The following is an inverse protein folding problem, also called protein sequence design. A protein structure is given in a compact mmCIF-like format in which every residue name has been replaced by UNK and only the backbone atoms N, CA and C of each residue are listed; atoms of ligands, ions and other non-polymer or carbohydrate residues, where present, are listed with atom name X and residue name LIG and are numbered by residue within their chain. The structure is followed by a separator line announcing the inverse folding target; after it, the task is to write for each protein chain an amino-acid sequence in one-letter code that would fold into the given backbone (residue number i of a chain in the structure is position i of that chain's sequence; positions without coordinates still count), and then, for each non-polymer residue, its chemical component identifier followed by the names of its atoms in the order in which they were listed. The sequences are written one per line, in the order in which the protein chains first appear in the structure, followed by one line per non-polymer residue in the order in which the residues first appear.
data_IF_193078352315
#
_entry.id   IF_193078352315
#
_cell.length_a   1.000
_cell.length_b   1.000
_cell.length_c   1.000
_cell.angle_alpha   90.00
_cell.angle_beta   90.00
_cell.angle_gamma   90.00
#
_symmetry.space_group_name_H-M   'P 1'
#
loop_
_entity.id
_entity.type
_entity.pdbx_description
1 polymer ?
#
# COMPACT_ATOMS: atom_id res chain seq x y z
N UNK A 1 10.49 8.12 1.20
CA UNK A 1 11.00 6.54 2.38
C UNK A 1 10.26 5.88 1.61
N UNK A 2 11.45 4.51 2.00
CA UNK A 2 10.93 3.39 1.07
C UNK A 2 10.46 2.53 1.96
N UNK A 3 9.16 1.50 1.27
CA UNK A 3 8.54 1.07 2.26
C UNK A 3 8.90 -0.32 3.27
N UNK A 4 8.47 -0.31 4.12
CA UNK A 4 9.56 -1.43 5.34
C UNK A 4 8.28 -1.57 6.08
N UNK A 5 7.96 -3.64 6.16
CA UNK A 5 6.46 -4.23 6.73
C UNK A 5 6.92 -3.67 8.21
N UNK A 6 8.08 -3.79 9.07
CA UNK A 6 7.92 -3.31 10.24
C UNK A 6 8.00 -1.88 10.82
N UNK A 7 7.53 -0.50 10.08
CA UNK A 7 7.06 0.26 10.31
C UNK A 7 5.75 0.91 9.38
N UNK A 8 4.39 1.14 10.82
CA UNK A 8 3.22 1.90 9.55
C UNK A 8 3.57 2.67 9.29
N UNK A 9 2.89 2.90 8.15
CA UNK A 9 3.15 3.49 7.38
C UNK A 9 1.85 3.98 6.43
N UNK A 10 1.20 5.06 6.24
CA UNK A 10 0.17 5.46 4.80
C UNK A 10 0.86 6.13 3.71
N UNK A 11 0.71 5.62 2.06
CA UNK A 11 1.27 6.49 1.36
C UNK A 11 -0.28 6.94 0.95
N UNK A 12 0.63 8.33 0.60
CA UNK A 12 -0.18 9.69 -0.56
C UNK A 12 0.91 9.70 -1.03
N UNK A 13 0.81 9.89 -2.67
CA UNK A 13 1.64 10.16 -3.42
C UNK A 13 1.98 11.48 -3.54
N UNK A 14 3.97 11.34 -3.30
CA UNK A 14 4.62 10.33 -4.27
C UNK A 14 4.76 9.31 -2.58
N UNK A 15 4.72 9.68 -1.27
CA UNK A 15 5.54 9.53 -0.29
C UNK A 15 4.78 8.60 0.37
N UNK A 16 5.41 7.56 1.45
CA UNK A 16 4.87 6.89 2.74
C UNK A 16 5.12 7.91 3.69
N UNK A 17 3.94 7.78 4.67
CA UNK A 17 4.31 8.65 5.79
C UNK A 17 3.94 7.73 7.61
N UNK A 18 4.65 7.94 8.02
CA UNK A 18 4.50 7.42 9.37
C UNK A 18 3.08 7.68 9.81
N UNK A 19 2.66 6.83 10.54
CA UNK A 19 1.31 6.50 11.17
C UNK A 19 1.70 6.94 12.74
N UNK A 20 0.51 7.75 12.96
CA UNK A 20 0.59 7.97 14.28
C UNK A 20 0.06 7.02 15.34
N UNK A 21 -0.90 6.11 14.87
CA UNK A 21 -1.57 5.44 15.52
C UNK A 21 -0.70 4.24 16.13
N UNK A 22 -1.27 3.59 17.42
CA UNK A 22 -0.34 2.41 18.12
C UNK A 22 -0.11 1.47 17.18
N UNK A 23 1.23 0.81 16.98
CA UNK A 23 1.53 0.13 16.21
C UNK A 23 0.80 -1.36 16.91
N UNK A 24 0.45 -2.31 16.02
CA UNK A 24 -0.57 -3.78 16.47
C UNK A 24 0.60 -4.31 15.21
N UNK A 25 1.24 -5.71 15.50
CA UNK A 25 2.32 -6.72 15.11
C UNK A 25 0.84 -7.59 14.00
N UNK A 26 1.57 -7.56 13.17
CA UNK A 26 1.20 -8.62 11.49
C UNK A 26 1.94 -10.18 12.65
N UNK A 27 0.92 -11.05 12.86
CA UNK A 27 1.32 -12.41 13.25
C UNK A 27 1.39 -13.39 11.89
N UNK A 28 2.85 -14.00 12.28
CA UNK A 28 2.34 -15.29 10.74
C UNK A 28 1.53 -16.45 11.16
N UNK A 29 0.24 -16.43 10.74
CA UNK A 29 -0.26 -17.70 11.63
C UNK A 29 0.27 -19.22 11.44
N UNK A 30 1.41 -19.48 10.69
CA UNK A 30 1.93 -21.07 10.38
C UNK A 30 3.26 -20.89 11.98
N UNK A 31 3.49 -19.34 12.09
CA UNK A 31 4.74 -20.14 13.29
C UNK A 31 4.22 -18.84 14.52
N UNK A 32 3.66 -18.42 14.76
CA UNK A 32 3.09 -17.24 15.77
C UNK A 32 4.45 -16.01 15.65
N UNK A 33 5.63 -16.10 14.92
CA UNK A 33 5.98 -14.98 14.88
C UNK A 33 5.76 -13.29 14.26
N UNK A 34 6.19 -12.38 14.79
CA UNK A 34 5.79 -11.25 14.12
C UNK A 34 6.53 -10.98 12.83
N UNK A 35 5.63 -10.41 11.44
CA UNK A 35 6.54 -10.24 10.53
C UNK A 35 6.20 -8.73 9.48
N UNK A 36 5.29 -8.03 10.49
CA UNK A 36 5.37 -6.49 10.32
C UNK A 36 4.71 -5.97 11.26
N UNK A 37 4.29 -4.97 11.47
CA UNK A 37 3.29 -3.90 11.95
C UNK A 37 2.40 -3.15 11.56
N UNK A 38 1.04 -3.15 11.81
CA UNK A 38 0.00 -1.33 11.03
C UNK A 38 -0.35 -0.92 12.02
N UNK A 39 -0.82 -0.20 11.48
CA UNK A 39 -1.65 0.65 12.34
C UNK A 39 -2.99 1.62 12.20
N UNK A 40 -3.72 1.98 12.80
CA UNK A 40 -5.31 2.47 12.64
C UNK A 40 -4.61 3.87 12.46
N UNK A 41 -5.29 4.38 11.21
CA UNK A 41 -5.13 5.93 10.93
C UNK A 41 -6.05 6.67 11.90
N UNK A 42 -5.53 7.86 12.27
CA UNK A 42 -6.22 9.05 12.97
C UNK A 42 -6.96 9.31 11.92
N UNK A 43 -8.19 10.16 12.10
CA UNK A 43 -9.42 10.71 11.46
C UNK A 43 -8.59 12.10 10.67
N UNK A 44 -7.35 12.27 11.18
CA UNK A 44 -6.37 13.54 10.68
C UNK A 44 -5.79 13.13 9.32
N UNK A 45 -5.32 12.09 9.84
CA UNK A 45 -4.27 11.40 8.45
C UNK A 45 -5.48 10.51 7.45
N UNK A 46 -6.89 10.68 7.98
CA UNK A 46 -7.47 9.83 6.95
C UNK A 46 -8.47 11.49 5.94
N UNK A 47 -8.36 12.86 7.07
CA UNK A 47 -9.01 13.72 6.05
C UNK A 47 -7.57 14.38 5.42
N UNK A 48 -6.39 14.16 5.58
CA UNK A 48 -4.88 14.67 4.77
C UNK A 48 -5.54 13.62 3.64
N UNK A 49 -5.43 12.46 3.41
CA UNK A 49 -5.59 11.38 2.74
C UNK A 49 -6.86 11.90 1.36
N UNK A 50 -7.67 11.88 2.02
CA UNK A 50 -8.90 12.33 1.44
C UNK A 50 -8.68 13.64 0.79
N UNK A 51 -8.48 14.84 1.31
CA UNK A 51 -8.26 16.27 0.73
C UNK A 51 -6.97 16.00 -0.21
N UNK A 52 -5.87 15.00 -0.32
CA UNK A 52 -5.09 15.10 -1.79
C UNK A 52 -5.67 14.15 -2.54
N UNK A 53 -7.11 13.16 -2.70
CA UNK A 53 -6.99 12.16 -3.58
C UNK A 53 -8.68 12.87 -4.40
N UNK A 54 -9.12 14.05 -3.29
CA UNK A 54 -9.83 14.86 -3.91
C UNK A 54 -9.46 15.87 -4.94
N UNK A 55 -8.55 16.27 -4.81
CA UNK A 55 -8.10 17.22 -5.74
C UNK A 55 -7.56 16.29 -6.46
N UNK A 56 -6.72 15.36 -6.73
CA UNK A 56 -6.70 14.18 -7.93
C UNK A 56 -7.43 13.71 -8.85
N UNK A 57 -8.91 13.58 -8.10
CA UNK A 57 -9.49 13.21 -8.57
C UNK A 57 -10.22 13.98 -9.58
N UNK A 58 -10.42 15.19 -9.34
CA UNK A 58 -10.75 16.63 -10.23
C UNK A 58 -9.80 16.70 -11.47
N UNK A 59 -9.00 16.38 -10.91
CA UNK A 59 -7.85 16.49 -12.50
C UNK A 59 -8.05 14.81 -13.21
N UNK A 60 -8.56 13.44 -12.52
CA UNK A 60 -8.62 12.12 -13.48
C UNK A 60 -9.85 12.48 -14.02
N UNK A 61 -10.97 12.82 -13.38
CA UNK A 61 -12.19 12.96 -14.15
C UNK A 61 -12.32 13.79 -15.12
N UNK A 62 -11.23 14.44 -15.57
CA UNK A 62 -11.17 15.00 -16.93
C UNK A 62 -10.37 14.12 -17.81
N UNK A 63 -9.97 13.11 -17.50
CA UNK A 63 -9.37 12.42 -18.87
C UNK A 63 -10.47 11.39 -19.29
N UNK A 64 -10.20 10.98 -20.66
CA UNK A 64 -11.46 10.16 -21.40
C UNK A 64 -10.71 8.65 -20.95
N UNK A 65 -11.52 7.76 -21.66
CA UNK A 65 -11.34 6.21 -21.07
C UNK A 65 -9.48 5.59 -21.47
N UNK A 66 -9.59 6.21 -22.90
CA UNK A 66 -8.15 5.44 -22.93
C UNK A 66 -6.72 6.54 -22.66
N UNK A 67 -7.16 7.33 -22.38
CA UNK A 67 -6.01 8.09 -21.26
C UNK A 67 -5.72 7.46 -19.70
N UNK A 68 -6.96 6.85 -19.27
CA UNK A 68 -7.15 5.88 -18.15
C UNK A 68 -6.54 4.89 -18.40
N UNK A 69 -6.86 4.47 -19.56
CA UNK A 69 -6.73 2.76 -19.92
C UNK A 69 -5.32 3.03 -19.77
N UNK A 70 -4.23 4.06 -19.94
CA UNK A 70 -2.71 4.26 -20.80
C UNK A 70 -2.19 4.15 -18.98
N UNK A 71 -2.58 4.75 -18.23
CA UNK A 71 -2.23 4.83 -16.67
C UNK A 71 -2.45 3.49 -16.07
N UNK A 72 -3.71 2.86 -16.64
CA UNK A 72 -3.47 1.82 -15.84
C UNK A 72 -2.65 0.55 -16.51
N UNK A 73 -2.44 0.83 -17.74
CA UNK A 73 -1.66 -0.58 -18.64
C UNK A 73 -0.58 -0.08 -17.76
N UNK A 74 0.12 1.29 -17.60
CA UNK A 74 1.04 2.00 -17.19
C UNK A 74 1.65 1.12 -15.74
N UNK A 75 0.84 0.72 -14.64
CA UNK A 75 0.55 0.17 -13.49
C UNK A 75 0.84 -1.42 -14.00
N UNK A 76 0.34 -2.37 -14.85
CA UNK A 76 0.31 -3.19 -15.07
C UNK A 76 1.58 -3.61 -15.81
N UNK A 77 2.00 -2.62 -16.39
CA UNK A 77 3.31 -3.46 -16.90
C UNK A 77 4.58 -2.92 -15.70
N UNK A 78 4.27 -1.92 -14.75
CA UNK A 78 5.39 -1.64 -14.12
C UNK A 78 5.09 -2.76 -12.68
N UNK A 79 4.16 -3.43 -12.41
CA UNK A 79 4.03 -4.46 -11.83
C UNK A 79 4.62 -5.96 -12.40
N UNK A 80 4.09 -6.19 -13.39
CA UNK A 80 4.59 -7.19 -14.23
C UNK A 80 6.13 -7.42 -14.54
N UNK A 81 6.99 -5.99 -14.59
CA UNK A 81 8.92 -6.11 -14.48
C UNK A 81 8.85 -5.94 -13.02
N UNK A 82 8.52 -5.96 -12.11
CA UNK A 82 9.30 -5.58 -10.75
C UNK A 82 9.59 -6.92 -10.34
N UNK A 83 10.65 -7.56 -9.09
CA UNK A 83 10.37 -8.71 -8.43
C UNK A 83 9.45 -8.55 -7.63
N UNK A 84 8.34 -9.74 -7.62
CA UNK A 84 7.10 -9.44 -6.49
C UNK A 84 8.09 -10.66 -5.72
N UNK A 85 9.02 -11.38 -5.68
CA UNK A 85 9.39 -12.28 -4.42
C UNK A 85 9.22 -11.56 -3.15
N UNK A 86 9.72 -10.67 -2.93
CA UNK A 86 9.38 -10.49 -1.48
C UNK A 86 8.10 -9.76 -1.10
N UNK A 87 7.13 -9.37 -1.95
CA UNK A 87 6.14 -9.03 -1.99
C UNK A 87 4.85 -10.46 -1.94
N UNK A 88 5.45 -11.75 -2.27
CA UNK A 88 4.96 -12.89 -2.65
C UNK A 88 5.42 -13.81 -1.09
N UNK A 89 6.42 -13.40 -0.59
CA UNK A 89 6.55 -14.01 0.85
C UNK A 89 6.15 -13.27 2.11
N UNK A 90 6.20 -12.07 1.83
CA UNK A 90 4.97 -11.08 2.90
C UNK A 90 3.75 -11.39 2.96
N UNK A 91 3.11 -11.73 1.94
CA UNK A 91 1.87 -12.14 1.73
C UNK A 91 1.31 -13.66 1.87
N UNK A 92 1.90 -14.48 1.63
CA UNK A 92 2.45 -15.82 2.13
C UNK A 92 2.17 -15.83 3.55
N UNK A 93 3.07 -15.53 4.54
CA UNK A 93 3.50 -15.49 6.31
C UNK A 93 2.45 -14.46 6.48
N UNK A 94 1.66 -13.44 5.91
CA UNK A 94 0.75 -12.82 6.55
C UNK A 94 -0.63 -13.18 6.58
N UNK A 95 -0.81 -13.88 5.27
CA UNK A 95 -2.37 -14.50 5.12
C UNK A 95 -2.15 -16.34 5.77
N UNK A 96 -0.99 -17.15 5.42
CA UNK A 96 -1.15 -18.16 6.02
C UNK A 96 -1.46 -19.45 4.70
N UNK A 97 -1.47 -18.35 3.30
CA UNK A 97 -1.35 -18.90 1.90
C UNK A 97 -0.57 -19.87 1.36
N UNK A 98 -0.38 -20.87 0.33
CA UNK A 98 0.38 -21.32 -0.51
C UNK A 98 1.56 -20.48 -0.72
N UNK A 99 2.91 -20.88 -0.71
CA UNK A 99 3.47 -19.75 -1.69
C UNK A 99 3.52 -20.26 -3.78
N UNK A 100 3.49 -19.47 -4.47
CA UNK A 100 3.22 -19.93 -5.77
C UNK A 100 4.53 -19.87 -6.24
#
# INVERSE_FOLDING_TARGET
MDFSPDRPTFFVNPDYRPMAGTAKPVIDPATIETVGAIAAASDSEIDAVLTAATRAQAAWKKLDAKSRAKHLHAVANAIEAADFTRCAELMVREMGKPYP
#
